data_IF_320261307951
#
_entry.id   IF_320261307951
#
_cell.length_a   1.000
_cell.length_b   1.000
_cell.length_c   1.000
_cell.angle_alpha   90.00
_cell.angle_beta   90.00
_cell.angle_gamma   90.00
#
_symmetry.space_group_name_H-M   'P 1'
#
loop_
_entity.id
_entity.type
_entity.pdbx_description
1 polymer ?
#
# COMPACT_ATOMS: atom_id res chain seq x y z
N UNK A 1 -25.30 -38.52 -4.33
CA UNK A 1 -23.97 -38.49 -4.15
C UNK A 1 -22.88 -37.10 -3.47
N UNK A 2 -22.75 -37.43 -2.10
CA UNK A 2 -21.76 -36.02 -2.24
C UNK A 2 -20.56 -36.96 -1.03
N UNK A 3 -19.74 -37.06 -1.54
CA UNK A 3 -18.49 -37.24 -0.97
C UNK A 3 -18.20 -36.23 0.43
N UNK A 4 -18.28 -36.40 1.67
CA UNK A 4 -17.84 -35.77 2.93
C UNK A 4 -16.75 -35.71 3.08
N UNK A 5 -15.72 -35.01 2.78
CA UNK A 5 -14.08 -34.83 2.60
C UNK A 5 -14.00 -35.03 4.25
N UNK A 6 -13.41 -36.55 4.90
CA UNK A 6 -12.97 -36.47 6.06
C UNK A 6 -11.53 -35.53 6.35
N UNK A 7 -11.58 -34.29 7.16
CA UNK A 7 -10.48 -33.97 7.48
C UNK A 7 -9.63 -35.13 8.10
N UNK A 8 -8.76 -35.37 7.67
CA UNK A 8 -7.54 -35.93 8.57
C UNK A 8 -6.29 -35.12 9.37
N UNK A 9 -6.94 -34.94 10.37
CA UNK A 9 -6.02 -33.98 11.53
C UNK A 9 -4.60 -34.77 11.28
N UNK A 10 -3.37 -34.53 10.70
CA UNK A 10 -1.99 -35.19 10.97
C UNK A 10 -1.60 -34.43 12.35
N UNK A 11 -2.12 -35.53 13.70
CA UNK A 11 -1.34 -36.00 14.96
C UNK A 11 -0.05 -36.49 14.57
N UNK A 12 0.98 -35.73 14.19
CA UNK A 12 2.63 -36.14 13.99
C UNK A 12 3.04 -35.68 15.09
N UNK A 13 3.05 -36.63 15.92
CA UNK A 13 4.03 -36.51 17.14
C UNK A 13 4.45 -38.03 17.65
N UNK A 14 5.51 -37.88 18.29
CA UNK A 14 5.99 -39.47 18.79
C UNK A 14 4.80 -39.84 19.74
N UNK A 15 4.51 -41.37 19.49
CA UNK A 15 3.59 -42.16 20.25
C UNK A 15 3.94 -41.95 21.93
N UNK A 16 2.51 -42.12 22.72
CA UNK A 16 2.60 -41.77 23.94
C UNK A 16 2.98 -42.67 24.72
N UNK A 17 3.80 -42.69 25.43
CA UNK A 17 4.53 -43.77 26.28
C UNK A 17 3.88 -44.43 27.27
N UNK A 18 2.37 -44.50 27.37
CA UNK A 18 1.37 -44.68 27.97
C UNK A 18 0.01 -45.18 27.26
N UNK A 19 -0.79 -46.25 27.63
CA UNK A 19 -2.06 -45.87 26.66
C UNK A 19 -3.22 -45.22 27.45
N UNK A 20 -3.63 -44.04 26.99
CA UNK A 20 -4.61 -43.60 27.58
C UNK A 20 -5.81 -44.38 28.06
N UNK A 21 -6.18 -45.48 27.84
CA UNK A 21 -6.89 -46.36 28.71
C UNK A 21 -6.78 -46.90 30.27
N UNK A 22 -4.94 -46.23 30.27
CA UNK A 22 -4.98 -46.38 31.58
C UNK A 22 -5.23 -45.12 32.28
N UNK A 23 -5.08 -43.92 31.68
CA UNK A 23 -5.50 -42.90 32.46
C UNK A 23 -7.17 -42.82 33.25
N UNK A 24 -7.64 -42.98 32.05
CA UNK A 24 -9.09 -43.95 32.62
C UNK A 24 -9.27 -44.33 33.95
N UNK A 25 -8.68 -45.53 33.74
CA UNK A 25 -8.84 -46.67 34.47
C UNK A 25 -8.63 -46.06 35.90
N UNK A 26 -6.94 -45.78 35.80
CA UNK A 26 -6.70 -45.10 36.80
C UNK A 26 -7.74 -44.14 37.86
N UNK A 27 -7.66 -42.78 37.25
CA UNK A 27 -9.21 -42.38 37.48
C UNK A 27 -10.38 -42.32 37.96
N UNK A 28 -10.86 -43.73 37.26
CA UNK A 28 -11.90 -44.26 38.17
C UNK A 28 -12.39 -44.75 38.82
N UNK A 29 -10.35 -45.76 39.21
CA UNK A 29 -10.52 -46.64 40.30
C UNK A 29 -10.63 -45.83 41.22
N UNK A 30 -9.84 -44.31 41.19
CA UNK A 30 -9.33 -43.34 42.18
C UNK A 30 -11.07 -42.66 42.83
N UNK A 31 -11.55 -42.95 42.34
CA UNK A 31 -13.33 -42.54 42.67
C UNK A 31 -13.85 -43.19 43.21
N UNK A 32 -13.53 -44.57 42.58
CA UNK A 32 -14.32 -45.83 43.40
C UNK A 32 -13.91 -46.26 44.24
N UNK A 33 -12.22 -45.64 44.78
CA UNK A 33 -11.38 -45.72 46.56
C UNK A 33 -11.94 -44.62 46.77
N UNK A 34 -12.66 -43.74 46.99
CA UNK A 34 -13.41 -42.44 47.36
C UNK A 34 -12.31 -41.56 47.38
N UNK A 35 -11.40 -41.19 46.28
CA UNK A 35 -10.69 -39.62 46.10
C UNK A 35 -11.10 -38.94 45.50
N UNK A 36 -10.90 -37.62 46.33
CA UNK A 36 -11.83 -36.69 45.55
C UNK A 36 -11.82 -35.98 43.80
N UNK A 37 -12.41 -35.65 43.13
CA UNK A 37 -12.15 -35.88 41.78
C UNK A 37 -10.79 -34.57 41.68
N UNK A 38 -10.89 -33.57 42.75
CA UNK A 38 -10.28 -32.27 42.68
C UNK A 38 -8.54 -32.84 43.18
N UNK A 39 -8.32 -34.09 43.54
CA UNK A 39 -7.00 -34.44 44.49
C UNK A 39 -6.33 -35.60 42.65
N UNK A 40 -7.14 -36.31 42.15
CA UNK A 40 -6.97 -36.80 40.71
C UNK A 40 -6.39 -35.89 39.46
N UNK A 41 -5.62 -36.04 40.35
CA UNK A 41 -4.83 -34.36 39.23
C UNK A 41 -3.90 -35.26 37.78
N UNK A 42 -2.87 -34.35 37.59
CA UNK A 42 -2.18 -35.21 36.88
C UNK A 42 -0.79 -35.62 37.42
N UNK A 43 -0.58 -34.83 38.53
CA UNK A 43 0.74 -35.45 39.36
C UNK A 43 0.30 -37.01 39.88
N UNK A 44 -1.29 -37.11 40.63
CA UNK A 44 -1.52 -38.39 41.13
C UNK A 44 -1.52 -39.51 39.73
N UNK A 45 -2.26 -39.19 38.74
CA UNK A 45 -2.22 -40.11 37.75
C UNK A 45 -0.82 -40.18 37.45
N UNK A 46 0.09 -39.40 37.24
CA UNK A 46 1.81 -39.60 36.90
C UNK A 46 2.36 -40.38 37.91
N UNK A 47 1.80 -40.42 39.13
CA UNK A 47 2.84 -41.31 40.26
C UNK A 47 1.89 -42.91 39.89
N UNK A 48 0.81 -42.87 39.62
CA UNK A 48 0.14 -44.32 39.44
C UNK A 48 0.73 -44.54 38.05
N UNK A 49 0.83 -44.09 36.87
CA UNK A 49 1.39 -44.68 35.89
C UNK A 49 2.60 -44.99 35.85
N UNK A 50 3.72 -44.64 36.75
CA UNK A 50 4.92 -44.72 36.96
C UNK A 50 5.36 -46.08 37.99
N UNK A 51 4.32 -45.85 39.11
CA UNK A 51 4.57 -46.81 39.75
C UNK A 51 3.64 -48.31 39.83
N UNK A 52 2.22 -47.89 39.14
CA UNK A 52 1.66 -49.89 38.97
C UNK A 52 1.53 -49.89 37.39
N UNK A 53 1.89 -49.11 36.98
CA UNK A 53 2.09 -49.91 34.85
C UNK A 53 3.78 -49.34 34.29
N UNK A 54 4.68 -49.19 35.26
CA UNK A 54 5.85 -49.28 34.77
C UNK A 54 6.48 -48.20 33.77
N UNK A 55 5.83 -46.99 33.53
CA UNK A 55 5.81 -45.98 32.82
C UNK A 55 6.76 -45.44 32.84
N UNK A 56 7.82 -44.62 31.97
CA UNK A 56 8.95 -43.90 32.09
C UNK A 56 8.01 -42.82 32.72
N UNK A 57 9.38 -42.24 33.74
CA UNK A 57 8.36 -40.54 34.48
C UNK A 57 9.07 -39.50 33.65
N UNK A 58 9.79 -39.80 32.51
CA UNK A 58 9.68 -38.34 31.14
C UNK A 58 8.27 -38.59 30.34
N UNK A 59 7.26 -38.52 31.22
CA UNK A 59 6.21 -38.28 30.74
C UNK A 59 5.93 -36.46 30.85
N UNK A 60 5.29 -36.11 29.40
CA UNK A 60 5.16 -34.88 29.23
C UNK A 60 4.04 -34.73 30.20
N UNK A 61 4.16 -33.57 31.15
CA UNK A 61 3.10 -32.89 32.09
C UNK A 61 1.78 -32.15 31.19
N UNK A 62 2.02 -31.25 30.74
CA UNK A 62 1.18 -30.97 29.84
C UNK A 62 -0.36 -31.62 28.92
N UNK A 63 0.83 -32.43 28.51
CA UNK A 63 -0.17 -33.85 27.78
C UNK A 63 -0.95 -34.44 28.49
N UNK A 64 -0.81 -35.07 29.23
CA UNK A 64 -1.20 -35.69 30.70
C UNK A 64 -2.09 -35.10 31.12
N UNK A 65 -1.91 -33.28 31.59
CA UNK A 65 -3.01 -32.47 32.00
C UNK A 65 -3.88 -32.54 31.30
N UNK A 66 -3.72 -32.68 29.69
CA UNK A 66 -5.12 -32.59 28.87
C UNK A 66 -5.90 -33.44 29.18
N UNK A 67 -5.14 -34.46 29.11
CA UNK A 67 -5.97 -36.02 29.03
C UNK A 67 -6.83 -35.98 30.33
N UNK A 68 -6.47 -36.04 31.54
CA UNK A 68 -6.65 -36.39 32.66
C UNK A 68 -8.35 -35.26 32.59
N UNK A 69 -8.20 -33.98 32.03
CA UNK A 69 -8.74 -33.11 31.96
C UNK A 69 -10.02 -33.73 31.14
N UNK A 70 -9.74 -33.74 29.62
CA UNK A 70 -10.92 -34.46 28.70
C UNK A 70 -11.42 -35.87 29.51
N UNK A 71 -10.98 -36.70 30.40
CA UNK A 71 -11.49 -37.81 31.08
C UNK A 71 -12.27 -37.35 32.23
N UNK A 72 -11.86 -36.19 32.77
CA UNK A 72 -12.81 -35.61 33.84
C UNK A 72 -14.16 -35.13 33.59
N UNK A 73 -13.47 -34.26 32.26
CA UNK A 73 -15.35 -33.91 31.29
C UNK A 73 -16.09 -35.45 31.20
N UNK A 74 -15.11 -36.10 30.45
CA UNK A 74 -16.21 -37.00 29.98
C UNK A 74 -17.21 -37.69 31.14
N UNK A 75 -16.24 -38.31 32.39
CA UNK A 75 -16.74 -38.55 33.56
C UNK A 75 -17.91 -37.72 33.71
N UNK A 76 -18.05 -36.84 34.27
CA UNK A 76 -18.78 -35.05 34.44
C UNK A 76 -20.30 -35.22 33.77
N UNK A 77 -19.66 -35.38 32.31
CA UNK A 77 -20.81 -35.86 31.25
C UNK A 77 -21.79 -37.02 31.75
N UNK A 78 -20.96 -37.87 31.93
CA UNK A 78 -21.74 -39.78 31.65
C UNK A 78 -22.44 -39.55 33.15
N UNK A 79 -21.45 -38.70 34.35
CA UNK A 79 -22.93 -38.54 35.47
C UNK A 79 -23.88 -37.89 35.49
N UNK A 80 -23.55 -36.88 34.47
CA UNK A 80 -24.90 -35.75 34.71
C UNK A 80 -25.99 -36.57 33.93
N UNK A 81 -25.70 -37.26 33.15
CA UNK A 81 -26.42 -37.98 31.81
C UNK A 81 -27.01 -39.64 32.74
N UNK A 82 -26.63 -39.54 33.28
CA UNK A 82 -26.75 -40.53 34.45
C UNK A 82 -27.71 -40.25 35.59
N UNK A 83 -27.80 -38.99 36.29
CA UNK A 83 -28.22 -38.24 37.08
C UNK A 83 -29.67 -38.20 36.20
N UNK A 84 -29.73 -37.54 35.60
CA UNK A 84 -30.56 -37.57 34.32
C UNK A 84 -31.49 -38.59 34.48
N UNK A 85 -31.09 -39.44 33.74
CA UNK A 85 -31.89 -40.87 33.40
C UNK A 85 -32.22 -40.99 34.63
N UNK A 86 -31.85 -41.13 35.80
CA UNK A 86 -32.17 -41.51 37.34
C UNK A 86 -33.84 -40.96 37.49
N UNK A 87 -34.05 -40.09 37.18
CA UNK A 87 -34.84 -38.89 37.57
C UNK A 87 -36.11 -40.16 37.33
N UNK A 88 -37.43 -39.79 38.22
CA UNK A 88 -38.66 -40.29 37.87
C UNK A 88 -39.48 -39.24 36.42
N UNK A 89 -40.09 -40.44 35.35
CA UNK A 89 -40.36 -39.89 33.94
C UNK A 89 -41.31 -38.83 34.03
N UNK A 90 -42.19 -38.42 35.37
CA UNK A 90 -42.66 -36.88 35.32
C UNK A 90 -41.97 -35.69 35.78
N UNK A 91 -40.98 -35.99 36.63
CA UNK A 91 -40.00 -34.68 36.53
C UNK A 91 -38.44 -34.86 35.37
N UNK A 92 -38.12 -36.16 34.96
CA UNK A 92 -37.65 -35.75 33.45
C UNK A 92 -38.44 -34.74 32.23
N UNK A 93 -39.72 -35.28 31.87
CA UNK A 93 -40.54 -34.52 31.01
C UNK A 93 -40.37 -33.00 31.47
N UNK A 94 -41.22 -32.63 32.48
CA UNK A 94 -41.00 -31.35 33.09
C UNK A 94 -39.98 -30.71 32.69
N UNK A 95 -38.65 -31.38 33.09
CA UNK A 95 -37.22 -30.74 33.21
C UNK A 95 -37.04 -30.39 31.05
N UNK A 96 -37.44 -31.57 30.74
CA UNK A 96 -37.27 -31.58 29.21
C UNK A 96 -37.97 -30.34 28.54
N UNK A 97 -39.27 -30.30 28.71
CA UNK A 97 -39.91 -29.30 28.61
C UNK A 97 -39.51 -27.67 28.78
N UNK A 98 -39.35 -27.52 29.86
CA UNK A 98 -38.40 -26.46 30.06
C UNK A 98 -37.38 -26.03 29.77
N UNK A 99 -35.93 -27.08 29.49
CA UNK A 99 -34.65 -26.87 28.80
C UNK A 99 -35.26 -26.58 27.42
N UNK A 100 -36.45 -27.31 26.42
CA UNK A 100 -36.81 -27.07 25.07
C UNK A 100 -37.12 -25.16 24.89
N UNK A 101 -38.14 -25.28 25.98
CA UNK A 101 -38.95 -23.73 26.28
C UNK A 101 -37.36 -22.70 26.30
N UNK A 102 -36.66 -23.44 26.94
CA UNK A 102 -35.61 -21.87 27.17
C UNK A 102 -34.98 -22.08 25.70
N UNK A 103 -34.51 -23.10 25.19
CA UNK A 103 -33.97 -23.32 24.41
C UNK A 103 -34.12 -22.70 22.91
N UNK A 104 -35.28 -22.55 22.61
CA UNK A 104 -36.74 -21.88 21.75
C UNK A 104 -36.47 -20.28 21.86
N UNK A 105 -36.84 -19.65 23.15
CA UNK A 105 -36.61 -18.64 23.61
C UNK A 105 -35.24 -17.55 23.18
N UNK A 106 -34.25 -18.34 23.95
CA UNK A 106 -32.47 -18.50 23.27
C UNK A 106 -32.61 -18.04 21.69
N UNK A 107 -33.17 -18.94 21.06
CA UNK A 107 -32.88 -19.54 19.72
C UNK A 107 -33.46 -17.79 19.03
N UNK A 108 -34.51 -17.38 19.99
CA UNK A 108 -35.28 -16.29 18.91
C UNK A 108 -34.81 -15.19 19.19
N UNK A 109 -34.46 -14.81 20.60
CA UNK A 109 -33.08 -13.54 21.10
C UNK A 109 -31.86 -13.76 20.07
N UNK A 110 -31.26 -15.28 19.89
CA UNK A 110 -30.21 -15.06 18.74
C UNK A 110 -30.59 -14.24 17.42
N UNK A 111 -31.96 -14.92 16.92
CA UNK A 111 -32.17 -15.27 15.51
C UNK A 111 -32.33 -13.22 15.53
N UNK A 112 -33.39 -12.85 16.73
CA UNK A 112 -33.26 -11.29 16.46
C UNK A 112 -32.09 -10.10 16.10
N UNK A 113 -31.11 -10.78 17.26
CA UNK A 113 -29.85 -10.20 17.49
C UNK A 113 -28.91 -10.25 15.94
N UNK A 114 -28.98 -11.37 15.48
CA UNK A 114 -28.43 -11.43 13.90
C UNK A 114 -29.06 -10.34 13.25
N UNK A 115 -30.64 -10.66 13.32
CA UNK A 115 -31.25 -9.36 12.21
C UNK A 115 -30.77 -8.41 12.13
N UNK A 116 -30.72 -7.60 13.48
CA UNK A 116 -30.39 -6.25 13.94
C UNK A 116 -28.43 -6.16 13.24
N UNK A 117 -28.02 -7.15 13.62
CA UNK A 117 -26.48 -6.83 12.82
C UNK A 117 -25.82 -7.02 11.74
N UNK A 118 -27.42 -7.82 11.01
CA UNK A 118 -27.16 -7.93 9.34
C UNK A 118 -27.63 -6.86 9.07
N UNK A 119 -28.96 -5.87 9.50
CA UNK A 119 -29.38 -5.12 9.21
C UNK A 119 -28.05 -3.49 8.95
N UNK A 120 -27.87 -4.01 10.28
CA UNK A 120 -26.67 -2.63 10.54
C UNK A 120 -25.74 -2.59 9.43
N UNK A 121 -25.41 -4.01 9.54
CA UNK A 121 -24.02 -4.51 8.10
C UNK A 121 -24.22 -4.05 6.72
N UNK A 122 -25.59 -4.72 6.36
CA UNK A 122 -26.40 -3.86 5.23
C UNK A 122 -26.01 -2.57 5.19
N UNK A 123 -26.48 -1.77 6.04
CA UNK A 123 -26.36 -0.16 5.89
C UNK A 123 -25.15 -0.16 5.21
N UNK A 124 -24.35 0.11 6.53
CA UNK A 124 -22.75 0.25 6.49
C UNK A 124 -21.97 -0.07 5.19
N UNK A 125 -22.83 -1.35 4.84
CA UNK A 125 -21.87 -1.01 3.08
C UNK A 125 -22.58 -0.60 1.92
N UNK A 126 -23.85 -0.31 2.25
CA UNK A 126 -24.16 0.65 1.60
C UNK A 126 -23.88 2.10 1.61
N UNK A 127 -23.90 2.57 2.57
CA UNK A 127 -23.15 3.80 2.43
C UNK A 127 -21.78 4.02 2.31
N UNK A 128 -20.67 2.65 3.03
CA UNK A 128 -19.52 2.31 1.83
C UNK A 128 -19.29 2.67 0.42
N UNK A 129 -20.31 1.93 -0.11
CA UNK A 129 -20.99 2.21 -1.31
C UNK A 129 -20.96 3.48 -2.27
N UNK A 130 -21.72 3.95 -1.61
CA UNK A 130 -22.03 5.42 -1.98
C UNK A 130 -20.73 6.67 -1.56
N UNK A 131 -20.05 6.33 -0.48
CA UNK A 131 -19.10 6.96 -0.71
C UNK A 131 -17.71 6.89 -1.70
N UNK A 132 -17.43 5.43 -1.79
CA UNK A 132 -16.74 4.75 -3.02
C UNK A 132 -16.89 5.34 -4.45
N UNK A 133 -18.58 5.86 -4.54
CA UNK A 133 -18.87 6.50 -5.80
C UNK A 133 -18.37 7.87 -5.48
N UNK A 134 -18.38 8.46 -4.93
CA UNK A 134 -18.26 10.08 -4.11
C UNK A 134 -16.82 10.30 -4.91
N UNK A 135 -15.86 8.97 -4.06
CA UNK A 135 -14.58 9.78 -3.94
C UNK A 135 -14.56 9.17 -5.46
N UNK A 136 -15.16 8.01 -6.00
CA UNK A 136 -14.68 8.10 -7.82
C UNK A 136 -15.09 8.64 -8.88
N UNK A 137 -15.94 9.87 -8.44
CA UNK A 137 -16.42 10.39 -9.37
C UNK A 137 -15.29 11.95 -8.92
N UNK A 138 -14.89 11.95 -7.84
CA UNK A 138 -13.74 13.46 -7.33
C UNK A 138 -12.59 12.78 -7.97
N UNK A 139 -12.24 11.73 -8.08
CA UNK A 139 -10.74 11.08 -8.75
C UNK A 139 -10.78 11.78 -9.95
N UNK A 140 -12.20 11.57 -11.12
CA UNK A 140 -12.22 11.31 -12.30
C UNK A 140 -12.05 13.24 -12.60
N UNK A 141 -12.62 13.89 -11.89
CA UNK A 141 -12.78 15.21 -11.33
C UNK A 141 -11.42 15.90 -11.64
N UNK A 142 -10.75 15.25 -10.87
CA UNK A 142 -8.96 15.51 -10.15
C UNK A 142 -8.31 15.28 -11.97
N UNK A 143 -8.50 13.87 -12.30
CA UNK A 143 -7.66 13.27 -13.53
C UNK A 143 -7.85 14.32 -14.66
N UNK A 144 -9.00 15.11 -14.77
CA UNK A 144 -9.39 15.55 -15.86
C UNK A 144 -8.69 17.22 -15.87
N UNK A 145 -9.19 18.01 -14.68
CA UNK A 145 -8.50 19.12 -14.16
C UNK A 145 -6.65 18.68 -14.51
N UNK A 146 -6.25 17.36 -13.90
CA UNK A 146 -4.46 17.84 -13.94
C UNK A 146 -4.32 17.23 -15.53
N UNK A 147 -5.05 16.62 -16.52
CA UNK A 147 -4.76 16.54 -17.87
C UNK A 147 -5.02 18.08 -18.68
N UNK A 148 -5.60 18.63 -17.93
CA UNK A 148 -5.93 20.12 -18.87
C UNK A 148 -5.11 20.76 -18.10
N UNK A 149 -4.45 21.02 -16.94
CA UNK A 149 -3.26 21.92 -16.70
C UNK A 149 -2.21 20.94 -17.29
N UNK A 150 -1.62 19.61 -17.80
CA UNK A 150 -0.65 19.44 -18.42
C UNK A 150 -0.69 20.08 -19.79
N UNK A 151 -1.85 19.93 -20.48
CA UNK A 151 -1.97 20.67 -21.92
C UNK A 151 -2.17 22.19 -22.10
N UNK A 152 -2.05 22.76 -20.73
CA UNK A 152 -1.48 24.26 -20.49
C UNK A 152 -0.15 24.40 -20.25
N UNK A 153 0.37 23.60 -19.37
CA UNK A 153 2.07 24.09 -19.52
C UNK A 153 2.78 23.66 -20.68
N UNK A 154 2.02 22.41 -21.69
CA UNK A 154 2.49 22.08 -22.82
C UNK A 154 2.38 23.03 -23.77
N UNK A 155 1.14 23.99 -23.68
CA UNK A 155 1.08 25.14 -24.66
C UNK A 155 1.95 26.56 -24.23
N UNK A 156 2.36 26.38 -22.68
CA UNK A 156 3.48 27.45 -22.30
C UNK A 156 4.55 27.18 -22.54
N UNK A 157 4.89 26.15 -22.67
CA UNK A 157 6.68 25.35 -23.15
C UNK A 157 6.68 25.87 -24.83
N UNK A 158 6.14 25.58 -25.32
CA UNK A 158 5.82 26.10 -26.85
C UNK A 158 5.99 27.68 -26.72
N UNK A 159 5.42 28.17 -26.13
CA UNK A 159 5.29 29.48 -26.47
C UNK A 159 6.54 30.28 -26.48
N UNK A 160 6.98 29.65 -25.05
CA UNK A 160 8.13 30.12 -24.09
C UNK A 160 9.47 29.75 -25.40
N UNK A 161 9.38 28.36 -25.66
CA UNK A 161 10.61 27.87 -26.89
C UNK A 161 10.18 29.04 -28.26
N UNK A 162 9.14 29.28 -29.02
CA UNK A 162 8.72 30.69 -29.59
C UNK A 162 9.56 31.87 -29.26
N UNK A 163 9.16 32.33 -28.30
CA UNK A 163 9.40 33.31 -27.64
C UNK A 163 11.31 33.33 -27.66
N UNK A 164 11.96 32.23 -27.00
CA UNK A 164 12.97 32.27 -27.32
C UNK A 164 13.51 32.00 -28.56
N UNK A 165 13.59 31.75 -29.24
CA UNK A 165 13.66 31.70 -31.22
C UNK A 165 13.35 32.96 -31.84
N UNK A 166 12.48 33.50 -31.03
CA UNK A 166 12.34 35.05 -31.51
C UNK A 166 13.14 36.32 -31.16
N UNK A 167 13.61 35.95 -29.72
CA UNK A 167 14.47 36.53 -29.03
C UNK A 167 16.00 36.50 -29.49
N UNK A 168 16.34 35.18 -30.00
CA UNK A 168 17.53 34.98 -30.44
C UNK A 168 17.57 35.42 -31.73
N UNK A 169 16.67 35.51 -32.70
CA UNK A 169 16.92 36.16 -33.57
C UNK A 169 16.29 37.43 -34.06
N UNK A 170 15.81 38.05 -32.89
CA UNK A 170 15.91 39.77 -32.77
C UNK A 170 17.41 40.24 -32.11
N UNK A 171 18.40 39.40 -31.37
CA UNK A 171 19.66 39.43 -31.17
C UNK A 171 20.71 39.81 -32.11
N UNK A 172 20.58 38.82 -33.11
CA UNK A 172 21.33 38.37 -34.02
C UNK A 172 21.27 39.66 -35.07
N UNK A 173 20.11 39.95 -35.48
CA UNK A 173 19.85 41.03 -36.10
C UNK A 173 19.67 42.48 -35.54
N UNK A 174 20.05 42.23 -34.23
CA UNK A 174 20.58 43.41 -33.20
C UNK A 174 22.27 43.58 -33.44
N UNK A 175 22.96 42.18 -33.46
CA UNK A 175 24.19 42.39 -33.98
C UNK A 175 24.71 42.57 -35.14
N UNK A 176 24.12 42.52 -36.17
CA UNK A 176 24.15 43.06 -37.37
C UNK A 176 24.05 43.94 -37.79
N UNK A 177 22.96 44.88 -37.48
CA UNK A 177 22.90 46.41 -37.07
C UNK A 177 23.79 47.16 -36.42
N UNK A 178 24.32 46.75 -35.31
CA UNK A 178 25.28 47.42 -34.18
C UNK A 178 26.72 47.11 -34.95
N UNK A 179 27.47 46.01 -36.13
CA UNK A 179 28.24 45.80 -36.37
C UNK A 179 28.37 47.23 -37.84
N UNK A 180 27.12 47.34 -38.32
CA UNK A 180 26.86 48.21 -39.52
C UNK A 180 26.63 49.82 -39.15
N UNK A 181 26.62 49.41 -37.93
CA UNK A 181 26.73 51.08 -37.56
C UNK A 181 28.11 51.11 -36.94
N UNK A 182 28.77 50.51 -37.10
CA UNK A 182 30.04 50.37 -36.28
C UNK A 182 30.93 50.52 -37.80
N UNK A 183 30.59 50.04 -38.71
CA UNK A 183 31.27 49.90 -40.15
C UNK A 183 31.44 51.39 -41.07
N UNK A 184 29.96 51.89 -40.84
CA UNK A 184 29.73 53.21 -41.14
C UNK A 184 30.27 54.59 -40.55
N UNK A 185 30.15 54.34 -39.31
CA UNK A 185 30.88 55.28 -38.30
C UNK A 185 32.25 55.21 -38.88
N UNK A 186 33.43 54.15 -39.07
CA UNK A 186 34.43 54.01 -39.29
C UNK A 186 34.71 54.53 -40.78
N UNK A 187 34.04 54.53 -41.45
CA UNK A 187 33.97 55.00 -42.92
C UNK A 187 33.63 56.38 -42.94
N UNK A 188 32.57 56.99 -42.19
CA UNK A 188 32.77 58.69 -41.82
C UNK A 188 34.12 58.96 -41.46
N UNK A 189 34.49 58.48 -40.29
CA UNK A 189 35.64 58.78 -39.45
C UNK A 189 37.00 58.85 -40.71
N UNK A 190 36.80 58.37 -41.66
CA UNK A 190 37.86 58.04 -42.80
C UNK A 190 37.64 59.20 -44.13
N UNK A 191 36.16 59.57 -44.00
CA UNK A 191 35.52 60.24 -44.78
C UNK A 191 36.00 62.26 -44.01
N UNK A 192 36.20 62.22 -42.65
CA UNK A 192 36.02 63.27 -42.08
C UNK A 192 38.04 63.46 -42.12
N UNK A 193 38.38 62.70 -42.10
CA UNK A 193 39.73 62.97 -41.62
C UNK A 193 40.36 63.34 -43.20
N UNK A 194 40.01 62.89 -44.34
CA UNK A 194 40.43 63.71 -45.97
C UNK A 194 40.14 65.08 -45.75
N UNK A 195 38.94 65.13 -45.54
CA UNK A 195 38.26 66.61 -45.28
C UNK A 195 38.97 67.43 -44.66
N UNK A 196 39.39 66.60 -43.03
CA UNK A 196 40.20 67.45 -42.61
C UNK A 196 41.71 67.68 -43.55
N UNK A 197 42.23 66.87 -44.49
CA UNK A 197 43.61 67.16 -44.68
C UNK A 197 43.71 67.54 -45.75
N UNK A 198 42.13 67.47 -46.66
CA UNK A 198 41.94 68.83 -47.71
C UNK A 198 41.73 69.88 -47.31
N UNK A 199 41.55 70.46 -46.10
CA UNK A 199 41.34 71.57 -45.00
C UNK A 199 42.98 72.46 -44.75
N UNK A 200 43.92 70.92 -44.62
CA UNK A 200 45.36 71.57 -44.45
C UNK A 200 45.94 72.68 -45.86
N UNK A 201 45.67 74.15 -46.00
CA UNK A 201 46.44 74.35 -46.78
C UNK A 201 47.56 73.96 -47.59
N UNK A 202 48.76 73.78 -46.75
CA UNK A 202 50.00 72.91 -47.52
C UNK A 202 49.69 71.63 -48.32
N UNK A 203 48.75 70.92 -47.81
CA UNK A 203 47.98 69.52 -48.77
C UNK A 203 47.34 70.04 -49.43
N UNK A 204 47.02 71.13 -49.36
CA UNK A 204 46.15 71.67 -50.79
C UNK A 204 46.42 72.48 -52.11
N UNK A 205 47.67 73.36 -51.49
CA UNK A 205 49.14 73.90 -52.55
C UNK A 205 49.31 72.61 -53.22
N UNK A 206 50.06 71.50 -52.56
CA UNK A 206 50.92 70.32 -53.06
C UNK A 206 49.50 69.55 -54.41
N UNK A 207 48.41 69.88 -54.14
CA UNK A 207 47.32 69.04 -54.85
C UNK A 207 46.59 69.93 -56.17
N UNK A 208 47.06 71.53 -55.69
CA UNK A 208 47.28 72.17 -56.66
C UNK A 208 48.01 72.35 -57.89
N UNK A 209 49.61 72.19 -56.92
CA UNK A 209 50.51 71.70 -58.12
C UNK A 209 50.59 70.44 -58.78
N UNK A 210 50.56 69.59 -58.33
CA UNK A 210 50.31 68.30 -59.06
C UNK A 210 49.58 68.40 -60.28
N UNK A 211 47.98 68.73 -59.64
CA UNK A 211 47.24 69.43 -60.85
C UNK A 211 47.60 70.34 -62.04
N UNK A 212 47.77 71.36 -61.63
CA UNK A 212 48.40 72.10 -62.34
C UNK A 212 50.03 71.09 -63.30
N UNK A 213 50.55 70.61 -62.85
CA UNK A 213 51.01 69.88 -63.60
C UNK A 213 50.65 68.96 -64.80
N UNK A 214 49.67 67.87 -64.08
CA UNK A 214 48.72 67.20 -65.05
C UNK A 214 48.28 67.91 -66.37
N UNK A 215 47.36 69.31 -65.72
CA UNK A 215 46.85 70.12 -66.83
C UNK A 215 47.78 70.64 -67.71
N UNK A 216 49.08 70.98 -67.68
CA UNK A 216 49.95 71.53 -67.83
C UNK A 216 50.97 70.41 -69.01
N UNK A 217 50.23 68.67 -68.60
CA UNK A 217 51.07 67.84 -69.35
C UNK A 217 50.25 67.35 -70.43
N UNK A 218 50.81 67.29 -71.70
CA UNK A 218 49.79 67.48 -73.16
C UNK A 218 49.29 66.03 -72.94
N UNK A 219 47.60 66.17 -73.26
CA UNK A 219 46.75 65.26 -73.49
C UNK A 219 47.53 64.38 -74.69
N UNK A 220 48.08 63.22 -74.58
CA UNK A 220 48.49 62.15 -75.93
C UNK A 220 47.32 61.18 -75.86
N UNK A 221 46.38 61.18 -76.76
CA UNK A 221 45.43 60.13 -77.16
C UNK A 221 46.22 59.41 -78.13
N UNK A 222 47.34 58.60 -78.05
CA UNK A 222 46.91 57.00 -78.54
C UNK A 222 47.73 55.83 -77.49
N UNK A 223 47.11 55.17 -76.90
CA UNK A 223 47.82 53.80 -76.65
C UNK A 223 46.39 53.06 -76.26
N UNK A 224 45.66 51.81 -77.67
CA UNK A 224 45.11 51.20 -76.80
C UNK A 224 45.43 49.68 -75.95
#
# INVERSE_FOLDING_TARGET
MSKKTQSKCNTGGRPLSYDPRLVHEIIRKGIEDGVPAADLDAAFVKAKLCSEHNVKDTIRQERLEGLVQAVHEELAEAEEQSLLAALPDTVALAVGDAVATIGRELQLIAARQHSVCQAIADQKCEEFRTDKRNAQFRIKELEAVLADQQNALQSLEQERDEAKKKLAEAQKQLHIATSEVDRLSRESCSVDRLLEELRNPAVRDDIRATLSEIVAAPWNPSSE
#
